data_IF_989639361647
#
_entry.id   IF_989639361647
#
_cell.length_a   1.000
_cell.length_b   1.000
_cell.length_c   1.000
_cell.angle_alpha   90.00
_cell.angle_beta   90.00
_cell.angle_gamma   90.00
#
_symmetry.space_group_name_H-M   'P 1'
#
loop_
_entity.id
_entity.type
_entity.pdbx_description
1 polymer ?
#
# COMPACT_ATOMS: atom_id res chain seq x y z
N UNK A 1 1.96 -27.12 14.59
CA UNK A 1 2.18 -25.22 14.75
C UNK A 1 1.85 -24.58 14.29
N UNK A 2 1.17 -24.65 12.69
CA UNK A 2 0.45 -23.96 11.76
C UNK A 2 -0.82 -23.99 11.59
N UNK A 3 -1.45 -25.65 12.16
CA UNK A 3 -3.06 -25.88 12.41
C UNK A 3 -4.09 -24.53 13.12
N UNK A 4 -3.29 -23.84 14.09
CA UNK A 4 -3.92 -23.49 15.00
C UNK A 4 -3.93 -21.54 14.45
N UNK A 5 -3.65 -21.73 13.67
CA UNK A 5 -3.54 -20.27 12.86
C UNK A 5 -4.91 -20.56 11.69
N UNK A 6 -4.63 -21.82 11.06
CA UNK A 6 -5.61 -22.35 10.21
C UNK A 6 -7.24 -22.15 10.53
N UNK A 7 -7.23 -22.66 12.08
CA UNK A 7 -8.73 -22.83 12.87
C UNK A 7 -9.43 -21.12 13.36
N UNK A 8 -8.84 -20.41 13.03
CA UNK A 8 -9.07 -18.95 13.63
C UNK A 8 -9.49 -18.17 12.71
N UNK A 9 -9.31 -18.01 11.07
CA UNK A 9 -10.54 -17.27 10.16
C UNK A 9 -11.61 -18.36 9.80
N UNK A 10 -12.53 -17.38 9.98
CA UNK A 10 -14.14 -18.16 9.48
C UNK A 10 -14.09 -17.66 8.22
N UNK A 11 -13.74 -19.08 6.89
CA UNK A 11 -13.96 -18.34 5.42
C UNK A 11 -13.36 -19.58 4.93
N UNK A 12 -13.10 -20.26 3.73
CA UNK A 12 -12.46 -21.03 2.38
C UNK A 12 -11.36 -19.57 2.39
N UNK A 13 -10.22 -20.15 1.60
CA UNK A 13 -8.74 -20.04 1.45
C UNK A 13 -8.89 -18.92 0.34
N UNK A 14 -9.53 -18.84 -0.09
CA UNK A 14 -9.68 -17.56 -1.50
C UNK A 14 -9.92 -16.09 -0.85
N UNK A 15 -11.43 -16.61 0.61
CA UNK A 15 -11.60 -15.13 0.74
C UNK A 15 -10.30 -14.76 2.05
N UNK A 16 -8.97 -15.15 2.32
CA UNK A 16 -7.99 -14.78 3.34
C UNK A 16 -7.64 -14.21 2.30
N UNK A 17 -7.25 -14.92 1.30
CA UNK A 17 -6.32 -14.16 0.18
C UNK A 17 -6.75 -12.62 -0.54
N UNK A 18 -8.04 -12.98 -0.81
CA UNK A 18 -8.77 -11.95 -1.44
C UNK A 18 -8.68 -10.82 0.09
N UNK A 19 -9.23 -10.82 1.47
CA UNK A 19 -9.07 -10.05 2.37
C UNK A 19 -7.29 -9.49 2.80
N UNK A 20 -6.41 -10.10 2.47
CA UNK A 20 -4.91 -10.10 2.41
C UNK A 20 -4.68 -9.32 0.80
N UNK A 21 -4.82 -9.36 -0.18
CA UNK A 21 -4.53 -8.45 -1.06
C UNK A 21 -5.40 -7.18 -0.98
N UNK A 22 -6.56 -7.24 -0.69
CA UNK A 22 -7.14 -5.90 -0.70
C UNK A 22 -6.66 -5.00 0.16
N UNK A 23 -6.02 -5.22 1.29
CA UNK A 23 -5.13 -4.63 2.26
C UNK A 23 -3.66 -4.28 1.70
N UNK A 24 -3.07 -4.87 1.21
CA UNK A 24 -2.27 -4.73 0.51
C UNK A 24 -2.38 -3.59 -0.87
N UNK A 25 -3.20 -3.69 -1.29
CA UNK A 25 -3.65 -2.91 -2.53
C UNK A 25 -4.23 -1.49 -2.19
N UNK A 26 -5.03 -1.71 -0.55
CA UNK A 26 -5.05 -0.33 -0.05
C UNK A 26 -4.04 0.48 0.23
N UNK A 27 -2.93 -0.20 1.27
CA UNK A 27 -2.15 0.30 1.26
C UNK A 27 -1.04 1.05 0.49
N UNK A 28 -1.13 0.26 -0.91
CA UNK A 28 -0.33 0.43 -1.65
C UNK A 28 -0.78 2.02 -2.38
N UNK A 29 -2.62 2.18 -2.52
CA UNK A 29 -3.28 2.88 -3.16
C UNK A 29 -3.06 4.50 -1.88
N UNK A 30 -3.18 4.51 -0.87
CA UNK A 30 -2.26 5.00 0.51
C UNK A 30 -1.01 5.50 0.00
N UNK A 31 -0.06 5.13 -0.38
CA UNK A 31 1.42 5.59 -0.42
C UNK A 31 1.30 6.05 -1.82
N UNK A 32 0.57 5.62 -2.84
CA UNK A 32 0.52 6.65 -4.08
C UNK A 32 -0.27 7.95 -4.23
N UNK A 33 -1.54 7.74 -3.60
CA UNK A 33 -2.73 9.25 -3.20
C UNK A 33 -2.75 10.35 -2.07
N UNK A 34 -1.43 9.48 -1.08
CA UNK A 34 -1.18 10.22 -0.06
C UNK A 34 0.10 10.82 0.27
N UNK A 35 0.56 9.60 0.37
CA UNK A 35 2.11 9.79 0.42
C UNK A 35 3.14 10.81 -0.58
N UNK A 36 2.78 10.16 -2.04
CA UNK A 36 3.49 10.96 -3.07
C UNK A 36 3.02 12.81 -2.67
N UNK A 37 1.63 12.67 -2.51
CA UNK A 37 0.90 14.39 -2.82
C UNK A 37 2.32 14.95 -1.16
N UNK A 38 2.04 14.61 -0.08
CA UNK A 38 2.86 14.93 1.08
C UNK A 38 4.34 14.99 0.95
N UNK A 39 4.66 14.06 -0.16
CA UNK A 39 6.84 14.35 -0.70
C UNK A 39 6.68 15.45 -1.51
N UNK A 40 5.59 15.55 -2.63
CA UNK A 40 5.70 16.97 -3.38
C UNK A 40 6.51 18.23 -2.97
N UNK A 41 6.20 18.54 -1.90
CA UNK A 41 6.44 19.62 -1.04
C UNK A 41 8.22 19.56 -0.64
N UNK A 42 8.16 18.05 -0.36
CA UNK A 42 10.36 17.81 0.18
C UNK A 42 10.87 17.46 -0.90
N UNK A 43 10.26 16.81 -2.09
CA UNK A 43 10.67 16.66 -3.22
C UNK A 43 10.97 18.35 -4.36
N UNK A 44 11.57 19.06 -4.05
CA UNK A 44 11.54 20.30 -4.96
C UNK A 44 12.17 19.60 -6.32
N UNK A 45 11.19 19.16 -7.31
CA UNK A 45 11.54 18.77 -8.59
C UNK A 45 11.37 19.86 -9.50
N UNK A 46 10.85 21.28 -8.97
CA UNK A 46 10.49 22.54 -9.57
C UNK A 46 12.00 23.59 -9.57
N UNK A 47 12.76 22.63 -9.09
CA UNK A 47 14.21 23.46 -9.51
C UNK A 47 14.43 23.33 -11.42
N UNK A 48 14.15 23.76 -12.10
CA UNK A 48 14.30 24.04 -13.25
C UNK A 48 15.40 25.44 -13.36
N UNK A 49 17.13 24.42 -13.31
CA UNK A 49 18.11 24.45 -13.70
C UNK A 49 18.39 24.98 -15.18
N UNK A 50 17.75 25.79 -15.35
CA UNK A 50 17.78 26.35 -17.26
C UNK A 50 18.43 27.74 -16.33
N UNK A 51 19.19 27.75 -16.53
CA UNK A 51 20.03 29.15 -16.51
C UNK A 51 19.96 29.65 -18.22
N UNK A 52 19.75 30.85 -18.49
CA UNK A 52 20.04 31.67 -19.51
C UNK A 52 21.74 32.29 -19.24
#
# INVERSE_FOLDING_TARGET
>A
MYAWLWRKLPGPLPRRILTAAVLVTAVVAVLWFVVFPLLEPLVTLDEVTVRE
#
